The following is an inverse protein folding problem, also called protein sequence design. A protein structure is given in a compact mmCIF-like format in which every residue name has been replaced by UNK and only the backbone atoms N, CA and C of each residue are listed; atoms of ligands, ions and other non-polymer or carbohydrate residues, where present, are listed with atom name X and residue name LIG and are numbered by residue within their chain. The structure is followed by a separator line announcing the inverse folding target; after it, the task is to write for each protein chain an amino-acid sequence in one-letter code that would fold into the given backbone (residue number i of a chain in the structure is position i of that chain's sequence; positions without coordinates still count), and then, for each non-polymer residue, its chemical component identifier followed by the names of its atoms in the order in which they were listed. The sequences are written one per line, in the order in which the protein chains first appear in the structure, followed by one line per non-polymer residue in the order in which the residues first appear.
data_IF_965617724759
#
_entry.id   IF_965617724759
#
_cell.length_a   1.000
_cell.length_b   1.000
_cell.length_c   1.000
_cell.angle_alpha   90.00
_cell.angle_beta   90.00
_cell.angle_gamma   90.00
#
_symmetry.space_group_name_H-M   'P 1'
#
loop_
_entity.id
_entity.type
_entity.pdbx_description
1 polymer ?
#
# COMPACT_ATOMS: atom_id res chain seq x y z
N UNK A 1 -14.30 26.52 -43.44
CA UNK A 1 -13.62 26.78 -44.08
C UNK A 1 -12.24 26.39 -43.10
N UNK A 2 -11.86 24.98 -43.75
CA UNK A 2 -10.46 24.43 -43.41
C UNK A 2 -9.23 24.65 -43.83
N UNK A 3 -8.12 25.09 -42.90
CA UNK A 3 -6.83 25.73 -43.05
C UNK A 3 -6.05 24.49 -42.12
N UNK A 4 -5.90 23.07 -42.46
CA UNK A 4 -4.79 22.41 -41.95
C UNK A 4 -3.47 23.06 -42.41
N UNK A 5 -2.53 23.23 -41.27
CA UNK A 5 -0.81 23.67 -41.29
C UNK A 5 -0.52 22.29 -40.96
N UNK A 6 -0.05 21.65 -42.02
CA UNK A 6 0.96 20.42 -41.78
C UNK A 6 2.61 20.74 -41.46
N UNK A 7 2.60 20.94 -40.06
CA UNK A 7 4.12 20.99 -39.43
C UNK A 7 5.32 19.56 -39.37
N UNK A 8 6.08 19.70 -40.43
CA UNK A 8 6.91 18.79 -40.65
C UNK A 8 7.23 18.21 -39.45
N UNK A 9 7.73 16.93 -39.33
CA UNK A 9 8.49 15.91 -38.49
C UNK A 9 9.78 16.39 -38.81
N UNK A 10 10.79 16.75 -37.81
CA UNK A 10 12.55 17.09 -37.58
C UNK A 10 12.65 15.86 -36.63
N UNK A 11 13.11 14.58 -37.00
CA UNK A 11 13.56 13.70 -36.42
C UNK A 11 15.34 13.84 -36.60
N UNK A 12 15.15 14.21 -35.14
CA UNK A 12 16.87 14.45 -35.28
C UNK A 12 17.15 13.13 -34.31
N UNK A 13 17.56 12.37 -34.96
CA UNK A 13 18.86 10.83 -34.25
C UNK A 13 19.52 11.34 -33.24
N UNK A 14 20.19 11.54 -32.07
CA UNK A 14 20.92 11.26 -31.25
C UNK A 14 21.00 9.73 -30.74
N UNK A 15 21.89 9.10 -31.08
CA UNK A 15 22.28 7.61 -30.42
C UNK A 15 23.12 7.81 -29.55
N UNK A 16 22.38 7.51 -27.94
CA UNK A 16 22.51 7.07 -27.06
C UNK A 16 23.07 5.83 -26.65
N UNK A 17 24.11 5.38 -26.93
CA UNK A 17 24.61 3.82 -26.51
C UNK A 17 24.32 3.90 -24.78
N UNK A 18 23.91 3.11 -24.37
CA UNK A 18 23.59 2.94 -22.90
C UNK A 18 23.86 0.98 -22.89
N UNK A 19 25.29 0.98 -22.55
CA UNK A 19 25.37 -0.37 -22.39
C UNK A 19 24.75 -1.50 -21.60
N UNK A 20 23.94 -2.41 -22.23
CA UNK A 20 23.55 -3.54 -21.60
C UNK A 20 24.64 -4.30 -20.31
N UNK A 21 24.50 -4.13 -19.39
CA UNK A 21 24.97 -4.76 -18.38
C UNK A 21 24.37 -5.75 -17.87
N UNK A 22 24.61 -6.88 -18.56
CA UNK A 22 24.04 -8.71 -18.40
C UNK A 22 24.11 -8.95 -16.84
N UNK A 23 23.68 -8.87 -16.02
CA UNK A 23 23.53 -9.58 -14.80
C UNK A 23 23.12 -10.81 -14.71
N UNK A 24 23.91 -11.81 -15.00
CA UNK A 24 23.53 -12.94 -15.46
C UNK A 24 24.53 -13.54 -13.96
N UNK A 25 23.75 -13.73 -13.02
CA UNK A 25 24.56 -14.76 -11.84
C UNK A 25 23.95 -15.82 -11.65
N UNK A 26 25.10 -16.58 -11.81
CA UNK A 26 25.41 -18.27 -11.80
C UNK A 26 24.39 -19.03 -10.62
N UNK A 27 23.44 -19.35 -11.25
CA UNK A 27 23.50 -20.84 -9.95
C UNK A 27 24.48 -21.45 -9.28
N UNK A 28 25.02 -21.34 -8.00
CA UNK A 28 25.71 -22.01 -7.58
C UNK A 28 25.17 -23.67 -7.29
N UNK A 29 25.42 -24.62 -7.58
CA UNK A 29 25.39 -26.08 -7.69
C UNK A 29 25.34 -26.18 -6.03
N UNK A 30 24.53 -27.41 -5.68
CA UNK A 30 24.74 -27.69 -4.59
C UNK A 30 25.65 -28.82 -4.26
N UNK A 31 26.88 -28.78 -3.52
CA UNK A 31 27.87 -29.48 -3.58
C UNK A 31 27.23 -30.31 -2.12
N UNK A 32 26.43 -31.77 -2.43
CA UNK A 32 26.20 -32.85 -1.54
C UNK A 32 27.37 -33.77 -0.91
N UNK A 33 28.87 -32.86 -1.22
CA UNK A 33 29.61 -33.80 -0.45
C UNK A 33 29.88 -33.93 1.04
N UNK A 34 28.90 -32.83 1.82
CA UNK A 34 29.46 -32.70 3.09
C UNK A 34 28.53 -33.67 3.84
N UNK A 35 27.43 -34.47 3.79
CA UNK A 35 26.94 -34.94 4.75
C UNK A 35 27.79 -36.75 4.77
N UNK A 36 28.59 -36.93 5.69
CA UNK A 36 29.05 -37.65 6.42
C UNK A 36 28.15 -38.84 7.34
N UNK A 37 27.67 -39.64 6.46
CA UNK A 37 26.96 -40.78 7.11
C UNK A 37 28.37 -41.98 7.47
N UNK A 38 28.44 -42.39 8.80
CA UNK A 38 29.13 -43.42 9.08
C UNK A 38 28.43 -43.80 10.47
N UNK A 39 27.41 -44.88 10.42
CA UNK A 39 27.65 -46.63 11.06
C UNK A 39 27.66 -46.57 12.30
N UNK A 40 26.47 -47.21 12.63
CA UNK A 40 27.60 -48.90 14.05
C UNK A 40 27.10 -48.39 15.29
N UNK A 41 25.95 -48.57 15.96
CA UNK A 41 25.55 -50.46 16.12
C UNK A 41 24.83 -50.29 17.38
N UNK A 42 24.16 -51.79 17.00
CA UNK A 42 23.31 -52.46 17.82
C UNK A 42 23.30 -52.54 19.49
N UNK A 43 22.33 -53.40 19.27
CA UNK A 43 21.30 -53.53 20.96
C UNK A 43 19.96 -52.87 21.54
N UNK A 44 18.51 -53.45 21.32
CA UNK A 44 18.48 -55.60 21.81
C UNK A 44 17.34 -55.56 22.75
N UNK A 45 16.99 -56.84 22.42
CA UNK A 45 15.39 -56.77 23.51
C UNK A 45 14.41 -56.56 23.71
N UNK A 46 13.14 -56.66 23.14
CA UNK A 46 12.72 -58.11 22.83
C UNK A 46 11.27 -58.20 23.18
N UNK A 47 10.71 -59.44 22.58
CA UNK A 47 9.92 -59.73 22.53
C UNK A 47 8.71 -60.41 20.98
N UNK A 48 9.22 -61.45 20.64
CA UNK A 48 8.39 -62.18 19.74
C UNK A 48 7.76 -63.18 21.05
N UNK A 49 6.66 -64.25 20.74
CA UNK A 49 6.22 -64.71 19.02
C UNK A 49 4.51 -65.29 19.36
N UNK A 50 3.95 -65.95 17.83
CA UNK A 50 2.98 -66.90 17.85
C UNK A 50 2.62 -67.41 18.52
N UNK A 51 1.40 -67.91 18.74
CA UNK A 51 1.35 -69.42 19.59
C UNK A 51 -0.19 -69.72 19.20
N UNK A 52 -0.64 -70.40 18.12
CA UNK A 52 -1.53 -71.18 17.60
C UNK A 52 -2.77 -71.01 18.70
N UNK A 53 -4.08 -71.51 18.18
CA UNK A 53 -5.30 -72.08 18.24
C UNK A 53 -6.48 -71.93 17.16
N UNK A 54 -6.31 -73.32 16.99
CA UNK A 54 -6.74 -73.75 15.87
C UNK A 54 -8.56 -73.98 16.86
N UNK A 55 -9.49 -73.81 16.45
CA UNK A 55 -11.13 -74.49 16.52
C UNK A 55 -11.84 -73.81 15.33
N UNK A 56 -11.89 -75.32 14.45
CA UNK A 56 -13.46 -75.45 13.68
C UNK A 56 -14.66 -75.48 14.37
N UNK A 57 -15.59 -74.73 14.04
CA UNK A 57 -16.37 -74.80 14.72
C UNK A 57 -17.40 -73.55 15.19
N UNK A 58 -18.30 -72.58 14.38
CA UNK A 58 -19.05 -71.57 14.72
C UNK A 58 -19.68 -71.09 13.60
N UNK A 59 -20.43 -72.17 12.82
CA UNK A 59 -21.40 -72.36 11.95
C UNK A 59 -22.43 -71.33 12.61
N UNK A 60 -23.35 -70.41 12.78
CA UNK A 60 -24.69 -69.95 13.14
C UNK A 60 -24.67 -68.52 14.06
N UNK A 61 -25.26 -67.50 12.88
CA UNK A 61 -25.76 -66.37 13.68
C UNK A 61 -24.83 -65.32 12.95
N UNK A 62 -25.88 -64.50 11.72
CA UNK A 62 -26.57 -64.32 11.50
C UNK A 62 -26.85 -63.61 12.92
N UNK A 63 -26.23 -62.38 12.98
CA UNK A 63 -26.76 -61.30 13.92
C UNK A 63 -27.52 -60.25 13.39
N UNK A 64 -28.81 -60.75 13.24
CA UNK A 64 -29.44 -59.87 12.54
C UNK A 64 -29.89 -58.70 14.02
N UNK A 65 -28.95 -57.80 13.76
CA UNK A 65 -28.49 -56.30 13.66
C UNK A 65 -28.30 -55.17 13.31
N UNK A 66 -28.25 -55.78 11.94
CA UNK A 66 -28.85 -54.92 10.99
C UNK A 66 -30.42 -54.50 10.48
N UNK A 67 -30.86 -53.37 11.27
CA UNK A 67 -32.32 -52.99 10.59
C UNK A 67 -31.96 -52.83 9.11
N UNK A 68 -32.34 -53.56 8.19
CA UNK A 68 -32.35 -52.70 6.43
C UNK A 68 -33.04 -51.98 6.58
N UNK A 69 -32.66 -50.62 6.87
CA UNK A 69 -32.92 -49.43 7.07
C UNK A 69 -33.25 -48.90 5.64
N UNK A 70 -34.09 -48.15 5.21
CA UNK A 70 -34.62 -47.73 3.89
C UNK A 70 -33.93 -46.80 3.39
N UNK A 71 -33.32 -46.21 2.24
CA UNK A 71 -32.96 -45.30 1.60
C UNK A 71 -33.49 -43.87 2.06
N UNK A 72 -32.43 -42.95 2.29
CA UNK A 72 -33.18 -41.51 3.21
C UNK A 72 -32.97 -42.14 5.11
N UNK A 73 -32.75 -42.95 5.26
CA UNK A 73 -33.07 -43.13 7.09
C UNK A 73 -31.71 -42.92 7.47
N UNK A 74 -31.51 -42.39 8.52
CA UNK A 74 -30.55 -41.74 9.44
C UNK A 74 -29.93 -43.68 10.06
N UNK A 75 -28.59 -43.77 9.96
CA UNK A 75 -27.71 -44.64 10.21
C UNK A 75 -26.17 -44.07 10.79
N UNK A 76 -25.44 -44.65 11.50
CA UNK A 76 -23.98 -44.95 11.95
C UNK A 76 -23.20 -45.74 11.26
N UNK A 77 -23.54 -46.66 10.50
CA UNK A 77 -22.42 -47.50 10.13
C UNK A 77 -23.07 -48.77 8.73
N UNK A 78 -22.27 -48.63 7.36
CA UNK A 78 -23.09 -49.29 6.23
C UNK A 78 -23.44 -50.20 6.55
N UNK A 79 -23.29 -51.13 7.74
CA UNK A 79 -24.17 -52.50 7.55
C UNK A 79 -26.00 -52.50 8.02
N UNK A 80 -26.21 -51.16 7.89
CA UNK A 80 -27.63 -50.73 8.78
C UNK A 80 -28.54 -50.38 7.41
N UNK A 81 -27.65 -50.10 6.10
CA UNK A 81 -28.35 -49.98 5.13
C UNK A 81 -28.28 -51.04 4.15
N UNK A 82 -30.24 -51.13 3.16
CA UNK A 82 -30.31 -51.94 2.37
C UNK A 82 -29.70 -51.54 1.57
N UNK A 83 -29.05 -50.33 0.98
CA UNK A 83 -28.05 -50.08 -0.05
C UNK A 83 -26.40 -50.90 0.55
N UNK A 84 -26.32 -50.96 1.32
CA UNK A 84 -24.58 -51.57 2.42
C UNK A 84 -24.22 -49.31 2.47
N UNK A 85 -24.56 -48.51 1.96
CA UNK A 85 -24.19 -47.36 2.21
C UNK A 85 -24.50 -46.49 3.36
N UNK A 86 -23.75 -46.14 4.25
CA UNK A 86 -24.01 -44.76 5.39
C UNK A 86 -22.85 -43.76 5.13
N UNK A 87 -23.70 -42.87 4.45
CA UNK A 87 -22.83 -41.30 3.99
C UNK A 87 -23.42 -40.63 4.71
N UNK A 88 -22.88 -39.29 5.26
CA UNK A 88 -23.36 -38.38 5.80
C UNK A 88 -24.69 -39.05 7.25
N UNK A 89 -24.39 -39.72 7.56
CA UNK A 89 -25.30 -40.49 8.55
C UNK A 89 -26.67 -40.29 8.48
N UNK A 90 -26.75 -40.91 6.83
CA UNK A 90 -28.17 -41.62 6.11
C UNK A 90 -27.65 -42.52 5.13
N UNK A 91 -28.59 -43.51 5.07
CA UNK A 91 -28.69 -44.35 4.01
C UNK A 91 -28.84 -44.07 3.16
N UNK A 92 -27.71 -44.21 1.61
CA UNK A 92 -27.65 -43.55 0.78
C UNK A 92 -27.60 -45.02 -0.34
N UNK A 93 -28.22 -43.97 -2.01
CA UNK A 93 -28.48 -45.47 -2.90
C UNK A 93 -27.15 -45.96 -3.24
N UNK A 94 -25.53 -45.06 -3.43
CA UNK A 94 -24.81 -45.23 -3.87
C UNK A 94 -23.86 -45.04 -2.28
N UNK A 95 -22.66 -45.06 -3.22
CA UNK A 95 -20.98 -44.68 -2.01
C UNK A 95 -21.11 -43.35 -1.95
N UNK A 96 -21.89 -42.41 -3.24
CA UNK A 96 -21.48 -40.90 -3.25
C UNK A 96 -20.49 -40.54 -3.11
N UNK A 97 -19.41 -41.10 -4.25
CA UNK A 97 -17.71 -41.36 -4.32
C UNK A 97 -17.29 -40.02 -5.24
N UNK A 98 -18.19 -39.53 -6.26
CA UNK A 98 -17.56 -38.38 -7.05
C UNK A 98 -17.31 -36.83 -6.62
N UNK A 99 -16.48 -36.78 -6.70
CA UNK A 99 -15.95 -35.34 -5.91
C UNK A 99 -17.01 -34.14 -5.97
N UNK A 100 -17.19 -33.73 -4.71
CA UNK A 100 -18.23 -32.82 -4.15
C UNK A 100 -19.76 -33.06 -4.23
N UNK A 101 -20.14 -34.59 -3.78
CA UNK A 101 -21.25 -35.62 -4.15
C UNK A 101 -21.89 -35.48 -2.42
N UNK A 102 -22.46 -35.31 -1.65
CA UNK A 102 -23.24 -35.37 -0.62
C UNK A 102 -24.68 -36.18 -0.87
N UNK A 103 -24.87 -37.12 0.67
CA UNK A 103 -26.15 -37.85 0.34
C UNK A 103 -27.02 -37.12 1.23
N UNK A 104 -26.68 -36.57 2.74
CA UNK A 104 -27.97 -35.70 3.17
C UNK A 104 -28.24 -34.37 2.50
N UNK A 105 -29.75 -34.22 2.58
CA UNK A 105 -30.29 -32.89 2.47
C UNK A 105 -29.95 -31.81 3.18
N UNK A 106 -28.69 -31.99 4.18
CA UNK A 106 -28.20 -31.11 4.92
C UNK A 106 -26.96 -30.73 4.12
N UNK A 107 -26.46 -30.92 3.71
CA UNK A 107 -24.87 -31.26 3.08
C UNK A 107 -25.22 -31.02 1.66
N UNK A 108 -26.31 -31.42 0.65
CA UNK A 108 -26.14 -31.64 -0.48
C UNK A 108 -26.86 -29.80 -0.78
N UNK A 109 -27.01 -29.85 -2.35
CA UNK A 109 -27.63 -28.27 -2.78
C UNK A 109 -29.31 -28.51 -3.08
N UNK A 110 -29.62 -29.99 -2.93
CA UNK A 110 -30.82 -30.39 -3.19
C UNK A 110 -31.13 -31.21 -2.86
N UNK A 111 -32.82 -31.84 -2.97
CA UNK A 111 -33.25 -33.12 -2.72
C UNK A 111 -33.20 -34.37 -1.58
N UNK A 112 -34.06 -34.72 -1.39
CA UNK A 112 -34.23 -35.89 -0.41
C UNK A 112 -33.09 -36.71 0.38
N UNK A 113 -32.82 -36.39 1.46
CA UNK A 113 -31.89 -37.67 2.32
C UNK A 113 -31.83 -39.10 1.49
N UNK A 114 -30.69 -39.58 1.23
CA UNK A 114 -30.18 -40.79 0.65
C UNK A 114 -30.28 -40.87 -0.86
N UNK A 115 -30.53 -39.97 -1.52
CA UNK A 115 -29.99 -39.87 -3.15
C UNK A 115 -28.59 -39.28 -2.60
N UNK A 116 -27.90 -39.59 -3.71
CA UNK A 116 -26.58 -38.60 -4.17
C UNK A 116 -26.85 -37.75 -5.02
N UNK A 117 -26.03 -36.51 -4.53
CA UNK A 117 -26.38 -35.39 -5.75
C UNK A 117 -25.36 -34.48 -4.86
N UNK A 118 -25.06 -33.27 -5.94
CA UNK A 118 -23.84 -32.11 -5.70
C UNK A 118 -23.73 -31.67 -4.21
N UNK A 119 -22.70 -31.58 -3.38
CA UNK A 119 -22.57 -30.78 -2.22
C UNK A 119 -23.34 -29.61 -2.41
N UNK A 120 -23.86 -29.20 -0.98
CA UNK A 120 -23.94 -27.54 -1.67
C UNK A 120 -22.84 -26.99 -1.69
N UNK A 121 -22.84 -25.05 -2.39
CA UNK A 121 -21.55 -24.66 -2.26
C UNK A 121 -21.25 -23.64 -1.39
N UNK A 122 -19.61 -24.16 -0.85
CA UNK A 122 -18.93 -23.91 0.43
C UNK A 122 -19.31 -25.01 1.32
N UNK A 123 -19.70 -26.21 1.02
CA UNK A 123 -19.47 -27.54 1.98
C UNK A 123 -18.75 -28.78 1.06
N UNK A 124 -17.46 -28.90 2.30
CA UNK A 124 -17.21 -30.07 1.84
C UNK A 124 -16.89 -30.91 3.16
N UNK A 125 -18.19 -31.77 3.00
CA UNK A 125 -17.89 -32.59 3.91
C UNK A 125 -17.38 -34.07 3.85
N UNK A 126 -16.70 -34.06 3.06
CA UNK A 126 -16.14 -36.14 2.90
C UNK A 126 -14.27 -35.38 2.39
N UNK A 127 -14.34 -34.28 2.73
CA UNK A 127 -12.86 -34.00 2.43
C UNK A 127 -12.03 -34.28 0.90
N UNK A 128 -13.43 -34.17 0.26
CA UNK A 128 -12.98 -34.17 -1.07
C UNK A 128 -11.87 -32.95 -2.38
N UNK A 129 -11.98 -31.91 -1.69
CA UNK A 129 -11.28 -30.58 -2.24
C UNK A 129 -10.26 -30.12 -1.20
N UNK A 130 -8.93 -30.24 -1.71
CA UNK A 130 -8.01 -29.66 -1.18
C UNK A 130 -7.32 -28.21 -0.72
N UNK A 131 -7.34 -27.38 -0.43
CA UNK A 131 -7.02 -25.98 -0.39
C UNK A 131 -5.77 -25.91 -0.91
N UNK A 132 -5.64 -25.10 -1.68
CA UNK A 132 -4.42 -25.04 -2.92
C UNK A 132 -3.61 -23.75 -1.70
N UNK A 133 -4.20 -22.66 -0.99
CA UNK A 133 -4.06 -21.96 -0.51
C UNK A 133 -4.32 -20.66 -1.31
N UNK A 134 -4.61 -19.34 -0.88
CA UNK A 134 -4.66 -18.00 -1.10
C UNK A 134 -4.52 -17.10 -2.17
N UNK A 135 -2.68 -17.56 -2.33
CA UNK A 135 -2.01 -16.69 -2.69
C UNK A 135 -1.97 -17.41 -4.23
N UNK A 136 -2.51 -18.61 -4.61
CA UNK A 136 -2.24 -19.42 -5.56
C UNK A 136 -3.76 -18.86 -6.34
N UNK A 137 -4.85 -18.25 -5.76
CA UNK A 137 -6.01 -18.34 -6.18
C UNK A 137 -6.21 -19.69 -7.38
N UNK A 138 -5.93 -20.53 -6.40
CA UNK A 138 -6.35 -22.38 -6.61
C UNK A 138 -8.01 -22.49 -6.31
N UNK A 139 -7.53 -23.81 -5.80
CA UNK A 139 -8.83 -24.52 -5.30
C UNK A 139 -9.14 -23.52 -3.94
N UNK A 140 -9.90 -23.64 -3.03
CA UNK A 140 -10.22 -23.10 -1.46
C UNK A 140 -10.88 -23.84 -0.71
N UNK A 141 -10.29 -25.11 -1.16
CA UNK A 141 -10.90 -26.49 -0.15
C UNK A 141 -12.81 -26.74 -0.18
N UNK A 142 -13.24 -26.39 -0.78
CA UNK A 142 -14.71 -26.15 -0.93
C UNK A 142 -15.34 -26.27 -2.17
N UNK A 143 -16.51 -27.17 -2.26
CA UNK A 143 -17.40 -27.24 -2.96
C UNK A 143 -17.69 -26.10 -4.00
N UNK A 144 -17.74 -26.40 -5.26
CA UNK A 144 -18.71 -24.80 -5.89
C UNK A 144 -20.23 -25.05 -5.85
N UNK A 145 -20.78 -26.40 -5.85
CA UNK A 145 -22.55 -26.60 -5.83
C UNK A 145 -23.01 -26.83 -7.36
N UNK A 146 -21.66 -27.31 -8.08
CA UNK A 146 -22.08 -28.11 -9.53
C UNK A 146 -20.85 -29.65 -9.53
N UNK A 147 -20.49 -29.92 -8.56
CA UNK A 147 -19.68 -31.05 -8.29
C UNK A 147 -18.55 -31.08 -8.83
N UNK A 148 -17.67 -30.12 -8.93
CA UNK A 148 -16.36 -29.39 -8.31
C UNK A 148 -15.84 -28.67 -7.65
N UNK A 149 -14.37 -28.76 -7.42
CA UNK A 149 -13.83 -28.06 -6.08
C UNK A 149 -13.57 -26.66 -5.94
N UNK A 150 -14.02 -25.66 -5.47
CA UNK A 150 -14.37 -24.39 -6.09
C UNK A 150 -12.57 -23.67 -5.72
N UNK A 151 -12.72 -22.77 -7.15
CA UNK A 151 -11.60 -21.48 -7.01
C UNK A 151 -12.08 -20.86 -6.21
N UNK A 152 -10.70 -19.84 -5.21
CA UNK A 152 -10.81 -18.50 -4.91
C UNK A 152 -11.93 -17.53 -5.18
N UNK A 153 -12.79 -16.71 -5.19
CA UNK A 153 -13.63 -16.48 -5.35
C UNK A 153 -12.71 -15.14 -5.81
N UNK A 154 -13.17 -14.24 -6.41
CA UNK A 154 -12.81 -12.97 -7.57
C UNK A 154 -12.68 -12.10 -6.09
N UNK A 155 -11.95 -11.34 -6.08
CA UNK A 155 -11.18 -10.24 -4.83
C UNK A 155 -10.68 -10.72 -4.03
N UNK A 156 -10.42 -12.27 -3.54
CA UNK A 156 -9.70 -13.11 -2.70
C UNK A 156 -7.93 -11.97 -2.82
N UNK A 157 -7.61 -11.87 -1.16
CA UNK A 157 -6.18 -11.49 -1.51
C UNK A 157 -5.08 -12.61 -1.89
N UNK A 158 -4.82 -12.43 -2.95
CA UNK A 158 -3.23 -13.55 -3.23
C UNK A 158 -1.98 -13.17 -3.38
N UNK A 159 -1.56 -11.83 -2.80
CA UNK A 159 -0.35 -11.24 -2.30
C UNK A 159 0.29 -10.17 -1.97
N UNK A 160 0.32 -9.09 -2.70
CA UNK A 160 0.48 -7.72 -1.98
C UNK A 160 -0.91 -6.97 -1.44
N UNK A 161 -0.43 -6.54 -0.27
CA UNK A 161 -1.89 -6.06 0.49
C UNK A 161 -2.15 -4.50 0.03
N UNK A 162 -3.12 -3.66 -0.02
CA UNK A 162 -3.09 -2.33 -0.82
C UNK A 162 -2.72 -2.10 0.98
N UNK A 163 -1.28 -0.69 0.26
CA UNK A 163 -0.62 0.06 1.05
C UNK A 163 -0.10 1.31 0.49
N UNK A 164 -0.11 2.28 1.18
CA UNK A 164 1.06 3.50 1.00
C UNK A 164 2.01 3.87 1.79
N UNK A 165 3.29 3.49 1.02
CA UNK A 165 4.57 4.14 2.36
C UNK A 165 5.40 4.61 1.56
N UNK A 166 6.08 5.61 1.81
CA UNK A 166 7.41 6.29 1.24
C UNK A 166 6.96 7.05 0.11
N UNK A 167 5.55 7.53 -0.15
CA UNK A 167 4.84 7.93 -1.56
C UNK A 167 4.90 7.11 -2.48
N UNK A 168 5.06 5.73 -2.22
CA UNK A 168 4.52 4.60 -3.13
C UNK A 168 3.25 3.77 -2.39
N UNK A 169 2.16 3.91 -3.36
CA UNK A 169 1.19 3.19 -3.26
C UNK A 169 1.11 1.77 -4.17
N UNK A 170 0.71 1.39 -3.38
CA UNK A 170 0.99 -0.85 -3.61
C UNK A 170 -0.61 -0.94 -3.86
N UNK A 171 -1.58 -1.44 -4.98
CA UNK A 171 -2.67 -1.93 -5.26
C UNK A 171 -2.68 -3.58 -4.77
N UNK A 172 -3.82 -3.40 -4.16
CA UNK A 172 -3.51 -5.16 -3.71
C UNK A 172 -3.85 -6.10 -4.78
N UNK A 173 -3.17 -7.22 -4.71
CA UNK A 173 -3.55 -8.35 -5.66
C UNK A 173 -4.92 -8.61 -5.13
N UNK A 174 -5.08 -9.36 -5.85
CA UNK A 174 -6.46 -9.97 -6.40
C UNK A 174 -6.73 -10.85 -6.97
N UNK A 175 -7.66 -12.12 -6.91
CA UNK A 175 -7.70 -12.81 -7.81
C UNK A 175 -9.04 -12.48 -8.68
N UNK A 176 -8.90 -13.10 -9.83
CA UNK A 176 -9.92 -12.69 -10.52
C UNK A 176 -10.78 -13.47 -10.39
N UNK A 177 -11.21 -14.81 -9.73
CA UNK A 177 -12.23 -16.10 -9.94
C UNK A 177 -12.38 -17.06 -10.49
N UNK A 178 -11.61 -17.19 -11.50
CA UNK A 178 -11.05 -18.20 -12.74
C UNK A 178 -9.46 -18.54 -12.44
N UNK A 179 -9.02 -19.02 -11.39
CA UNK A 179 -7.76 -19.22 -10.96
C UNK A 179 -6.42 -18.14 -11.12
N UNK A 180 -6.88 -17.02 -11.15
CA UNK A 180 -5.36 -15.95 -11.80
C UNK A 180 -5.01 -15.36 -10.46
N UNK A 181 -4.27 -14.90 -9.77
CA UNK A 181 -3.63 -14.02 -8.91
C UNK A 181 -3.27 -12.93 -10.05
N UNK A 182 -3.86 -11.68 -9.75
CA UNK A 182 -3.91 -10.36 -10.74
C UNK A 182 -3.20 -9.39 -9.86
N UNK A 183 -1.95 -8.86 -10.54
CA UNK A 183 -0.87 -8.32 -9.92
C UNK A 183 -0.82 -7.29 -10.50
N UNK A 184 -1.52 -6.12 -9.69
CA UNK A 184 -2.11 -4.87 -9.80
C UNK A 184 -0.16 -3.82 -10.01
N UNK A 185 0.43 -4.05 -9.34
CA UNK A 185 1.82 -3.28 -8.96
C UNK A 185 1.64 -2.37 -8.10
N UNK A 186 2.92 -1.29 -7.85
CA UNK A 186 2.66 0.57 -7.92
C UNK A 186 2.49 1.28 -8.19
N UNK A 187 2.31 2.55 -7.92
CA UNK A 187 1.97 4.09 -8.34
C UNK A 187 3.02 4.65 -7.30
N UNK A 188 3.45 5.62 -7.95
CA UNK A 188 4.28 6.61 -7.46
C UNK A 188 3.56 8.08 -6.90
N UNK A 189 3.14 8.25 -5.93
CA UNK A 189 2.66 9.63 -5.69
C UNK A 189 2.79 10.98 -6.29
N UNK A 190 3.77 10.93 -6.48
CA UNK A 190 4.69 12.50 -7.12
C UNK A 190 4.73 13.16 -6.44
N UNK A 191 4.38 14.57 -6.61
CA UNK A 191 4.31 15.75 -5.46
C UNK A 191 3.16 15.52 -4.44
N UNK A 192 3.16 14.23 -4.16
CA UNK A 192 2.04 14.04 -2.57
C UNK A 192 2.49 12.99 -1.70
N UNK A 193 1.94 12.82 -0.56
CA UNK A 193 2.25 11.95 0.28
C UNK A 193 1.15 10.92 0.60
N UNK A 194 1.53 10.09 0.78
CA UNK A 194 0.34 9.10 1.18
C UNK A 194 -0.47 9.71 2.03
N UNK A 195 -2.03 9.34 2.18
CA UNK A 195 -3.10 10.04 3.20
C UNK A 195 -2.47 9.50 4.33
N UNK A 196 -3.22 9.81 5.41
CA UNK A 196 -3.01 9.58 7.31
C UNK A 196 -3.32 8.24 7.20
N UNK A 197 -3.99 7.42 6.37
CA UNK A 197 -4.43 6.09 6.74
C UNK A 197 -3.38 4.83 6.38
N UNK A 198 -2.31 5.56 5.47
CA UNK A 198 -1.27 5.06 4.70
C UNK A 198 -1.64 3.29 3.34
N UNK A 199 -2.85 4.34 3.04
CA UNK A 199 -3.34 3.57 1.81
C UNK A 199 -3.45 3.73 0.50
N UNK A 200 -3.33 5.30 0.34
CA UNK A 200 -3.71 5.65 -1.17
C UNK A 200 -2.37 6.76 -1.21
N UNK A 201 -2.47 7.45 -2.13
CA UNK A 201 -1.97 8.83 -2.97
C UNK A 201 -2.71 9.99 -2.18
N UNK A 202 -2.18 10.90 -1.74
CA UNK A 202 -3.23 12.18 -1.71
C UNK A 202 -3.10 12.47 -3.04
N UNK A 203 -4.53 13.46 -3.49
CA UNK A 203 -4.98 13.79 -4.91
C UNK A 203 -4.55 15.45 -4.44
N UNK A 204 -4.63 15.54 -3.33
CA UNK A 204 -5.04 17.03 -3.16
C UNK A 204 -4.40 17.69 -1.20
N UNK A 205 -3.96 18.56 -1.43
CA UNK A 205 -3.62 18.76 -0.11
C UNK A 205 -4.14 20.12 0.26
N UNK A 206 -3.98 20.35 1.85
CA UNK A 206 -4.45 21.14 2.68
C UNK A 206 -3.24 21.64 3.48
N UNK A 207 -2.24 21.16 3.67
CA UNK A 207 -1.02 21.46 4.07
C UNK A 207 0.10 21.31 3.34
N UNK A 208 1.91 21.80 3.58
CA UNK A 208 2.63 21.58 2.90
C UNK A 208 3.24 20.04 3.34
N UNK A 209 2.77 19.72 4.29
CA UNK A 209 3.17 17.89 5.04
C UNK A 209 1.94 17.04 4.30
N UNK A 210 1.44 17.70 3.73
CA UNK A 210 0.63 16.43 2.35
C UNK A 210 1.50 16.43 1.43
N UNK A 211 2.14 17.40 1.05
CA UNK A 211 3.24 17.25 -0.09
C UNK A 211 4.67 17.11 0.09
N UNK A 212 4.91 15.88 -0.84
CA UNK A 212 6.34 15.05 -0.98
C UNK A 212 7.61 16.17 -0.61
N UNK A 213 8.80 16.12 -0.46
CA UNK A 213 9.75 16.68 -0.23
C UNK A 213 10.10 17.64 -1.35
N UNK A 214 10.60 18.71 -0.67
CA UNK A 214 10.70 19.64 -2.26
C UNK A 214 9.29 20.38 -2.96
N UNK A 215 8.10 20.11 -2.36
CA UNK A 215 6.89 20.51 -3.09
C UNK A 215 6.00 20.79 -1.64
N UNK A 216 4.87 21.52 -2.07
CA UNK A 216 4.02 22.82 -0.86
C UNK A 216 2.74 22.82 -1.23
N UNK A 217 2.10 23.26 -0.34
CA UNK A 217 0.62 22.91 -0.82
C UNK A 217 0.07 24.37 -1.36
N UNK A 218 -0.40 24.46 -2.59
CA UNK A 218 -0.33 26.40 -3.30
C UNK A 218 -2.17 26.09 -2.45
N UNK A 219 -2.90 27.55 -2.64
CA UNK A 219 -4.43 27.80 -2.79
C UNK A 219 -4.82 27.12 -3.37
N UNK A 220 -4.25 26.61 -4.66
CA UNK A 220 -5.57 25.78 -4.89
C UNK A 220 -5.80 23.95 -4.95
N UNK A 221 -5.03 23.85 -3.10
CA UNK A 221 -5.29 22.61 -2.86
C UNK A 221 -4.30 21.79 -3.94
N UNK A 222 -3.36 21.98 -4.31
CA UNK A 222 -2.36 21.29 -5.44
C UNK A 222 -1.35 21.34 -4.52
N UNK A 223 -0.40 20.48 -4.51
CA UNK A 223 1.12 19.66 -4.40
C UNK A 223 1.87 20.62 -5.41
N UNK A 224 2.83 21.72 -5.53
CA UNK A 224 3.71 21.99 -6.31
C UNK A 224 4.78 21.93 -5.94
N UNK A 225 6.20 21.95 -6.70
CA UNK A 225 7.71 21.81 -6.72
C UNK A 225 7.72 23.86 -5.21
N UNK A 226 8.38 23.59 -4.80
CA UNK A 226 8.71 24.72 -4.14
C UNK A 226 9.43 25.97 -4.82
N UNK A 227 9.36 26.89 -4.65
CA UNK A 227 9.91 28.29 -5.56
C UNK A 227 11.44 28.45 -4.92
N UNK A 228 12.66 28.70 -6.09
CA UNK A 228 13.77 28.94 -5.88
C UNK A 228 13.90 30.44 -5.36
N UNK A 229 15.35 30.59 -4.94
CA UNK A 229 15.42 31.66 -4.11
C UNK A 229 15.10 32.83 -5.19
N UNK A 230 14.96 34.43 -4.83
CA UNK A 230 14.53 35.43 -5.45
C UNK A 230 12.86 35.62 -6.66
N UNK A 231 12.48 34.23 -6.20
CA UNK A 231 10.92 33.61 -6.82
C UNK A 231 10.39 34.92 -6.06
N UNK A 232 9.09 35.21 -6.60
CA UNK A 232 8.24 35.76 -6.15
C UNK A 232 7.32 34.45 -4.85
N UNK A 233 7.25 35.22 -3.78
CA UNK A 233 5.82 34.37 -3.24
C UNK A 233 4.37 34.97 -2.62
N UNK A 234 3.98 34.55 -2.22
CA UNK A 234 2.49 35.08 -0.97
C UNK A 234 2.71 34.93 0.27
N UNK A 235 2.94 36.09 0.96
CA UNK A 235 3.13 36.19 2.25
C UNK A 235 2.16 35.33 3.09
N UNK A 236 2.45 33.95 3.53
CA UNK A 236 2.06 33.14 4.34
C UNK A 236 2.33 31.64 4.39
N UNK A 237 2.73 31.19 2.79
CA UNK A 237 3.54 29.93 3.03
C UNK A 237 4.82 30.24 3.17
N UNK A 238 5.35 29.89 4.62
CA UNK A 238 6.69 29.84 4.65
C UNK A 238 7.47 28.70 3.69
N UNK A 239 6.92 27.55 3.57
CA UNK A 239 6.49 26.34 2.87
C UNK A 239 6.99 26.84 1.55
N UNK A 240 6.46 28.07 0.86
CA UNK A 240 6.70 28.05 -0.53
C UNK A 240 7.97 28.30 -1.36
N UNK A 241 8.62 28.59 -0.46
CA UNK A 241 10.17 28.60 -0.56
C UNK A 241 11.19 27.58 -0.22
N UNK A 242 12.46 27.17 -1.37
CA UNK A 242 13.23 26.30 -1.05
C UNK A 242 13.95 26.92 0.48
N UNK A 243 14.11 27.85 0.51
CA UNK A 243 14.91 28.46 1.86
C UNK A 243 13.77 28.47 2.84
N UNK A 244 12.78 28.26 2.76
CA UNK A 244 11.97 28.13 3.90
C UNK A 244 11.04 29.67 4.41
N UNK A 245 11.51 30.38 3.46
CA UNK A 245 11.49 32.39 3.79
C UNK A 245 11.29 32.86 2.73
N UNK A 246 9.48 33.44 2.97
CA UNK A 246 8.73 34.34 1.90
C UNK A 246 8.71 35.30 2.63
N UNK A 247 10.09 36.91 2.07
CA UNK A 247 9.88 37.87 2.69
C UNK A 247 9.76 38.87 1.46
N UNK A 248 8.94 40.04 1.89
CA UNK A 248 8.69 40.87 1.56
C UNK A 248 8.11 40.73 -0.31
N UNK A 249 7.66 39.42 -0.64
CA UNK A 249 6.86 39.20 -1.30
C UNK A 249 7.72 38.02 -2.17
N UNK A 250 9.24 37.65 -1.83
CA UNK A 250 10.24 36.91 -2.70
C UNK A 250 10.55 36.17 -1.86
N UNK A 251 11.53 35.15 -2.21
CA UNK A 251 11.99 33.73 -1.38
C UNK A 251 13.22 33.66 -1.34
N UNK A 252 13.28 34.17 -0.03
CA UNK A 252 14.94 34.92 0.53
C UNK A 252 16.18 33.58 1.00
N UNK A 253 17.45 34.11 0.88
CA UNK A 253 17.76 33.39 1.93
C UNK A 253 18.08 32.96 3.15
N UNK A 254 17.12 33.97 4.00
CA UNK A 254 17.40 33.57 5.51
C UNK A 254 16.11 34.69 5.81
N UNK A 255 15.13 34.48 7.23
CA UNK A 255 14.41 34.96 7.47
C UNK A 255 14.49 36.37 7.57
N UNK A 256 15.20 37.28 7.67
CA UNK A 256 15.33 39.08 7.26
C UNK A 256 14.50 39.24 9.03
N UNK A 257 14.46 38.49 10.15
CA UNK A 257 13.78 38.97 11.09
C UNK A 257 14.56 39.85 12.13
N UNK A 258 15.53 40.21 11.87
CA UNK A 258 16.79 41.00 12.50
C UNK A 258 16.14 42.79 12.13
N UNK A 259 16.13 43.91 12.76
CA UNK A 259 16.12 44.98 12.58
C UNK A 259 16.34 45.83 11.68
N UNK A 260 15.81 46.64 10.44
CA UNK A 260 16.42 47.18 9.65
C UNK A 260 17.09 46.15 8.08
N UNK A 261 16.43 45.11 8.48
CA UNK A 261 16.31 43.83 7.19
C UNK A 261 15.34 44.01 6.57
N UNK A 262 15.75 43.99 4.97
CA UNK A 262 14.48 43.36 4.17
C UNK A 262 15.60 42.51 2.59
N UNK A 263 14.38 41.95 1.92
CA UNK A 263 14.53 41.38 1.21
C UNK A 263 14.18 41.56 -0.15
N UNK A 264 13.74 42.71 -0.42
CA UNK A 264 13.03 43.24 -1.77
C UNK A 264 14.08 44.60 -1.87
N UNK A 265 14.30 44.30 -3.75
CA UNK A 265 15.00 45.29 -3.97
C UNK A 265 14.48 46.81 -3.61
N UNK A 266 13.22 47.05 -3.76
CA UNK A 266 12.25 48.14 -3.57
C UNK A 266 12.69 48.70 -1.87
N UNK A 267 12.82 47.89 -0.98
CA UNK A 267 13.17 48.09 0.50
C UNK A 267 14.68 48.58 0.96
N UNK A 268 15.36 47.55 0.00
CA UNK A 268 17.05 47.22 0.00
C UNK A 268 17.98 48.56 -0.20
N UNK A 269 16.96 49.16 -1.61
CA UNK A 269 17.67 50.28 -3.05
C UNK A 269 18.78 49.11 -3.56
N UNK A 270 18.94 47.95 -3.51
CA UNK A 270 19.91 47.30 -4.30
C UNK A 270 19.52 46.46 -4.94
N UNK A 271 19.92 46.57 -6.45
CA UNK A 271 19.12 45.78 -7.76
C UNK A 271 19.38 44.13 -7.04
N UNK A 272 18.34 43.48 -7.44
CA UNK A 272 17.81 41.73 -7.46
C UNK A 272 17.41 41.44 -5.38
N UNK A 273 16.52 40.73 -6.11
CA UNK A 273 15.61 40.36 -4.53
C UNK A 273 15.98 38.88 -3.91
N UNK A 274 15.48 38.70 -3.04
CA UNK A 274 15.75 37.05 -2.08
C UNK A 274 17.02 36.83 -1.35
N UNK A 275 17.94 38.23 -1.23
CA UNK A 275 18.95 38.35 -0.64
C UNK A 275 18.30 39.13 0.51
N UNK A 276 18.94 38.60 1.80
CA UNK A 276 18.69 39.43 2.70
C UNK A 276 19.68 40.87 3.75
N UNK A 277 19.38 42.33 3.14
CA UNK A 277 20.28 42.91 3.15
C UNK A 277 19.65 43.81 3.67
N UNK A 278 20.45 45.11 4.23
CA UNK A 278 20.34 45.94 5.36
C UNK A 278 19.12 47.01 4.05
N UNK A 279 18.22 47.56 4.86
CA UNK A 279 17.00 48.72 4.19
C UNK A 279 18.13 49.78 4.15
N UNK A 280 17.37 50.42 3.02
CA UNK A 280 18.15 50.96 2.52
C UNK A 280 18.32 52.41 3.20
N UNK A 281 19.18 53.20 3.46
CA UNK A 281 19.80 54.58 4.61
C UNK A 281 18.59 55.34 4.55
N UNK A 282 18.22 55.67 5.44
CA UNK A 282 17.19 56.92 5.68
C UNK A 282 15.99 56.65 5.17
N UNK A 283 15.54 55.16 5.21
CA UNK A 283 14.59 54.90 5.13
C UNK A 283 13.68 53.90 6.01
N UNK A 284 12.45 53.81 6.49
CA UNK A 284 11.98 52.75 7.59
C UNK A 284 10.68 51.96 6.77
N UNK A 285 10.86 50.99 5.73
CA UNK A 285 9.58 50.77 5.07
C UNK A 285 8.80 49.82 5.83
N UNK A 286 9.06 49.35 7.33
CA UNK A 286 8.63 48.45 7.99
C UNK A 286 8.65 49.40 9.15
N UNK A 287 8.19 50.30 9.43
CA UNK A 287 7.55 50.95 10.85
C UNK A 287 8.75 50.42 11.69
N UNK A 288 9.57 50.18 12.03
CA UNK A 288 10.64 49.31 13.19
C UNK A 288 10.96 50.58 13.85
N UNK A 289 11.60 51.39 13.43
CA UNK A 289 12.67 52.36 14.10
C UNK A 289 12.18 53.31 14.64
N UNK A 290 10.74 53.46 14.85
CA UNK A 290 10.01 54.67 16.11
C UNK A 290 10.16 56.01 15.78
N UNK A 291 10.00 56.26 14.70
CA UNK A 291 9.84 57.64 13.69
C UNK A 291 11.18 58.37 13.66
N UNK A 292 12.75 57.26 13.93
CA UNK A 292 14.01 57.04 13.48
C UNK A 292 13.81 56.34 11.89
N UNK A 293 15.10 56.62 11.20
CA UNK A 293 15.27 55.90 9.93
C UNK A 293 16.46 54.44 10.02
N UNK A 294 16.55 53.49 9.22
CA UNK A 294 17.60 52.85 9.33
C UNK A 294 18.98 53.19 8.70
N UNK A 295 19.71 52.32 9.41
CA UNK A 295 21.06 52.98 8.80
C UNK A 295 22.16 51.77 9.13
N UNK A 296 22.85 51.23 8.35
CA UNK A 296 23.91 50.11 8.16
C UNK A 296 22.97 48.99 9.09
N UNK A 297 21.47 48.47 9.08
CA UNK A 297 21.38 47.27 9.36
C UNK A 297 20.95 47.15 10.93
N UNK A 298 20.86 48.75 11.08
CA UNK A 298 20.18 48.82 12.61
C UNK A 298 19.28 50.21 12.40
N UNK A 299 18.23 50.56 13.65
CA UNK A 299 17.58 52.07 13.29
C UNK A 299 18.25 52.84 14.01
N UNK A 300 18.39 54.16 13.79
CA UNK A 300 19.08 55.30 14.32
C UNK A 300 18.20 55.16 15.62
N UNK A 301 19.01 56.04 16.44
CA UNK A 301 18.88 56.56 18.01
C UNK A 301 19.21 57.82 18.12
N UNK A 302 19.07 59.08 16.92
CA UNK A 302 19.84 60.28 17.14
C UNK A 302 19.46 60.79 15.42
N UNK A 303 19.56 62.10 15.64
CA UNK A 303 19.11 62.83 14.29
C UNK A 303 20.35 63.70 13.93
N UNK A 304 20.82 63.95 12.95
CA UNK A 304 21.73 64.95 12.55
C UNK A 304 20.66 66.05 11.73
N UNK A 305 19.68 65.51 10.99
CA UNK A 305 18.86 66.64 10.26
C UNK A 305 17.61 65.46 9.51
N UNK A 306 16.67 66.27 9.02
CA UNK A 306 15.13 65.81 9.10
C UNK A 306 14.90 64.39 8.00
N UNK A 307 16.47 63.97 6.95
CA UNK A 307 15.94 63.08 6.09
C UNK A 307 16.95 61.58 7.09
N UNK A 308 17.09 61.64 8.65
CA UNK A 308 17.28 60.71 9.52
C UNK A 308 16.34 60.20 10.08
N UNK A 309 15.00 61.12 10.44
CA UNK A 309 13.64 61.27 10.71
C UNK A 309 12.87 60.24 9.54
N UNK A 310 12.27 59.73 10.12
CA UNK A 310 10.69 59.13 9.69
C UNK A 310 10.02 59.83 9.27
N UNK A 311 8.95 59.51 8.08
CA UNK A 311 8.00 60.49 7.72
C UNK A 311 6.77 60.82 8.48
N UNK A 312 6.73 61.91 8.87
CA UNK A 312 6.35 62.75 10.07
C UNK A 312 6.98 63.08 11.48
N UNK A 313 7.91 62.85 11.06
CA UNK A 313 9.16 63.32 12.18
C UNK A 313 10.16 64.10 11.71
N UNK A 314 10.54 64.99 12.70
CA UNK A 314 11.63 66.25 12.56
C UNK A 314 12.84 66.16 13.34
N UNK A 315 13.99 66.62 12.97
CA UNK A 315 15.03 66.13 13.83
C UNK A 315 15.11 67.50 14.74
N UNK A 316 14.84 67.39 15.96
CA UNK A 316 14.95 68.44 16.98
C UNK A 316 15.97 68.01 18.42
N UNK A 317 16.91 68.95 18.25
CA UNK A 317 17.87 68.96 19.86
C UNK A 317 18.66 67.02 19.50
N UNK A 318 18.77 66.73 18.18
CA UNK A 318 19.34 65.23 17.71
C UNK A 318 18.40 64.18 17.82
N UNK A 319 16.87 64.74 18.19
CA UNK A 319 15.83 63.56 18.41
C UNK A 319 15.16 64.34 17.48
N UNK A 320 14.41 62.40 16.79
CA UNK A 320 13.38 62.80 15.80
C UNK A 320 12.11 63.05 16.76
N UNK A 321 11.49 64.37 16.43
CA UNK A 321 10.09 64.56 17.27
C UNK A 321 9.00 64.66 16.29
N UNK A 322 7.47 64.68 16.68
CA UNK A 322 6.54 65.47 16.08
C UNK A 322 6.64 66.43 15.88
N UNK A 323 5.89 67.31 14.76
CA UNK A 323 5.73 68.78 15.21
C UNK A 323 4.50 68.85 16.07
#
# INVERSE_FOLDING_TARGET
MRRWHTFAALTLLLGATFAASTGCELIVAVDRTTIPGETGGTGGAGGDASGGGANVGGNGGSGAGGTDLPIGTACNTSDQCTSGFCVDNVCCETACDATCQACSAATKGDGADGTCGNAKNGVDSHDDCDDEGADTCGLDGLCDGEGACRVYPAGSSCGAEAGCENGTQTFPDQCDGEGVCIVVGTQMCGDYNCDPAGMVCLEACTTSTDCADGSYCNAASECVPQRDQSQTCVGGAEDECTTGFCVDGYCCDTACDAECKACSSAKTGISGNGTCRNVAVNTDPDDECNGYTCSAGACRTTCANNSQCDMGYTCSSMVCEQP
#
